data_IF_814957504966
#
_entry.id   IF_814957504966
#
_cell.length_a   1.000
_cell.length_b   1.000
_cell.length_c   1.000
_cell.angle_alpha   90.00
_cell.angle_beta   90.00
_cell.angle_gamma   90.00
#
_symmetry.space_group_name_H-M   'P 1'
#
loop_
_entity.id
_entity.type
_entity.pdbx_description
1 polymer ?
#
# COMPACT_ATOMS: atom_id res chain seq x y z
N UNK A 1 6.94 -11.10 16.37
CA UNK A 1 5.15 -11.34 16.44
C UNK A 1 4.55 -9.94 17.06
N UNK A 2 4.23 -8.83 17.16
CA UNK A 2 3.49 -7.99 17.75
C UNK A 2 1.43 -8.33 17.57
N UNK A 3 1.02 -8.75 18.30
CA UNK A 3 -0.06 -8.39 18.02
C UNK A 3 -0.95 -7.67 19.32
N UNK A 4 -1.39 -6.49 18.63
CA UNK A 4 -2.36 -5.50 19.29
C UNK A 4 -3.71 -5.95 18.87
N UNK A 5 -4.56 -6.43 19.71
CA UNK A 5 -5.90 -6.37 20.09
C UNK A 5 -6.25 -5.25 20.44
N UNK A 6 -7.37 -4.84 19.36
CA UNK A 6 -8.17 -3.23 19.75
C UNK A 6 -9.49 -3.97 18.46
N UNK A 7 -11.02 -3.93 19.46
CA UNK A 7 -11.76 -3.99 18.76
C UNK A 7 -12.23 -5.11 17.87
N UNK A 8 -11.78 -6.28 18.34
CA UNK A 8 -12.16 -7.84 17.58
C UNK A 8 -11.51 -7.56 16.17
N UNK A 9 -10.70 -6.69 16.05
CA UNK A 9 -9.62 -7.10 14.75
C UNK A 9 -8.48 -7.42 15.12
N UNK A 10 -7.60 -8.00 14.52
CA UNK A 10 -6.53 -8.79 14.77
C UNK A 10 -5.48 -8.18 13.87
N UNK A 11 -5.06 -6.57 14.06
CA UNK A 11 -3.64 -6.03 13.65
C UNK A 11 -2.02 -6.40 13.29
N UNK A 12 -2.27 -7.27 12.25
CA UNK A 12 -1.26 -7.55 11.96
C UNK A 12 -0.08 -6.61 11.53
N UNK A 13 1.08 -6.24 12.11
CA UNK A 13 2.15 -5.73 12.00
C UNK A 13 3.14 -5.98 10.44
N UNK A 14 3.28 -5.51 9.69
CA UNK A 14 4.60 -5.69 8.95
C UNK A 14 4.93 -5.18 8.99
N UNK A 15 6.46 -4.62 10.03
CA UNK A 15 7.07 -3.56 9.49
C UNK A 15 7.70 -3.36 8.02
N UNK A 16 7.96 -2.02 7.79
CA UNK A 16 8.84 -2.17 6.34
C UNK A 16 9.46 -0.79 7.18
N UNK A 17 10.99 -1.54 7.41
CA UNK A 17 11.76 -0.78 7.33
C UNK A 17 12.74 -1.08 6.78
N UNK A 18 14.49 -0.15 6.98
CA UNK A 18 15.28 -0.04 6.20
C UNK A 18 16.51 -1.02 6.79
N UNK A 19 16.27 -2.64 7.05
CA UNK A 19 17.17 -3.31 7.37
C UNK A 19 16.91 -4.65 7.60
N UNK A 20 17.10 -5.97 6.93
CA UNK A 20 16.89 -7.07 7.00
C UNK A 20 16.77 -7.71 8.25
N UNK A 21 15.36 -7.99 8.65
CA UNK A 21 15.25 -8.80 10.25
C UNK A 21 14.82 -10.13 9.17
N UNK A 22 15.21 -11.06 9.70
CA UNK A 22 15.07 -12.33 8.89
C UNK A 22 13.72 -13.10 9.33
N UNK A 23 12.92 -12.78 9.74
CA UNK A 23 11.45 -13.23 9.97
C UNK A 23 10.30 -12.87 9.33
N UNK A 24 10.45 -12.08 7.86
CA UNK A 24 9.34 -11.62 6.81
C UNK A 24 9.31 -11.91 5.65
N UNK A 25 8.49 -12.63 5.22
CA UNK A 25 8.63 -13.52 3.59
C UNK A 25 9.95 -13.60 3.14
N UNK A 26 10.43 -14.81 3.83
CA UNK A 26 11.04 -15.85 3.25
C UNK A 26 11.06 -16.61 2.66
N UNK A 27 10.58 -16.20 1.52
CA UNK A 27 10.00 -17.04 0.12
C UNK A 27 9.11 -16.37 -0.61
N UNK A 28 8.54 -15.54 -0.65
CA UNK A 28 7.23 -14.92 -1.45
C UNK A 28 8.62 -14.11 -2.27
N UNK A 29 9.13 -14.50 -3.69
CA UNK A 29 9.49 -14.20 -5.03
C UNK A 29 9.28 -13.30 -5.76
N UNK A 30 7.54 -13.74 -5.95
CA UNK A 30 7.40 -13.34 -7.56
C UNK A 30 6.09 -12.42 -6.51
N UNK A 31 5.15 -11.36 -7.49
CA UNK A 31 4.24 -10.15 -7.26
C UNK A 31 3.00 -10.90 -6.95
N UNK A 32 2.85 -12.32 -7.76
CA UNK A 32 1.80 -12.88 -7.61
C UNK A 32 0.86 -13.76 -6.05
N UNK A 33 2.53 -13.84 -5.42
CA UNK A 33 2.19 -14.50 -4.10
C UNK A 33 1.96 -13.40 -3.09
N UNK A 34 2.54 -11.75 -3.33
CA UNK A 34 2.83 -10.72 -2.65
C UNK A 34 1.07 -10.67 -2.64
N UNK A 35 0.33 -10.71 -3.86
CA UNK A 35 -0.95 -9.97 -4.76
C UNK A 35 -1.63 -10.92 -3.73
N UNK A 36 -1.44 -12.36 -3.95
CA UNK A 36 -2.34 -13.42 -3.14
C UNK A 36 -2.61 -13.33 -1.66
N UNK A 37 -1.26 -12.74 -0.64
CA UNK A 37 -1.36 -12.32 0.50
C UNK A 37 -1.91 -11.21 0.70
N UNK A 38 -2.05 -10.21 -0.15
CA UNK A 38 -2.38 -8.71 0.30
C UNK A 38 -3.65 -9.01 0.11
N UNK A 39 -4.39 -9.87 -0.83
CA UNK A 39 -6.14 -9.59 -0.95
C UNK A 39 -6.82 -10.06 0.63
N UNK A 40 -5.64 -11.11 1.13
CA UNK A 40 -6.27 -11.61 2.52
C UNK A 40 -6.41 -10.73 3.99
N UNK A 41 -6.42 -9.22 3.29
CA UNK A 41 -6.00 -8.34 4.34
C UNK A 41 -7.32 -7.16 4.44
N UNK A 42 -7.84 -6.97 5.50
CA UNK A 42 -8.54 -6.09 5.32
C UNK A 42 -8.53 -4.19 5.35
N UNK A 43 -7.06 -4.64 5.87
CA UNK A 43 -7.33 -2.96 5.73
C UNK A 43 -5.42 -2.98 5.36
N UNK A 44 -4.44 -2.37 4.66
CA UNK A 44 -3.06 -2.22 4.94
C UNK A 44 -2.48 -0.63 5.20
N UNK A 45 -1.80 -0.53 5.94
CA UNK A 45 -1.16 0.55 6.15
C UNK A 45 0.54 0.68 5.82
N UNK A 46 0.94 1.07 4.41
CA UNK A 46 1.67 1.73 3.88
C UNK A 46 2.53 2.67 4.23
N UNK A 47 3.74 2.93 3.80
CA UNK A 47 5.09 3.58 3.47
C UNK A 47 5.63 3.80 2.18
N UNK A 48 5.62 2.37 1.51
CA UNK A 48 5.82 2.46 0.34
C UNK A 48 5.35 2.41 -0.85
N UNK A 49 5.73 2.87 -1.85
CA UNK A 49 4.50 2.92 -3.01
C UNK A 49 4.09 1.43 -3.64
N UNK A 50 4.99 0.63 -3.80
CA UNK A 50 4.47 -0.62 -3.76
C UNK A 50 3.92 -1.51 -2.93
N UNK A 51 3.81 -1.24 -2.04
CA UNK A 51 2.43 -1.85 -1.24
C UNK A 51 1.16 -1.07 -1.47
N UNK A 52 1.21 0.10 -1.69
CA UNK A 52 -0.10 0.83 -1.96
C UNK A 52 -0.81 0.55 -3.72
N UNK A 53 0.67 0.07 -3.83
CA UNK A 53 0.17 -0.49 -6.05
C UNK A 53 -0.36 -1.90 -5.59
N UNK A 54 0.17 -2.68 -4.72
CA UNK A 54 -0.57 -3.78 -4.51
C UNK A 54 -2.17 -4.04 -3.49
N UNK A 55 -2.18 -3.04 -2.49
CA UNK A 55 -3.56 -2.66 -1.96
C UNK A 55 -4.48 -2.48 -2.96
N UNK A 56 -4.44 -1.22 -3.89
CA UNK A 56 -4.70 -1.40 -4.87
C UNK A 56 -5.66 -1.98 -5.98
N UNK A 57 -4.58 -3.01 -6.35
CA UNK A 57 -4.33 -4.30 -6.96
C UNK A 57 -5.40 -5.34 -6.10
N UNK A 58 -5.22 -5.37 -5.03
CA UNK A 58 -5.59 -6.20 -4.57
C UNK A 58 -7.52 -6.27 -4.25
N UNK A 59 -7.72 -4.68 -4.20
CA UNK A 59 -9.11 -4.24 -3.64
C UNK A 59 -9.00 -3.74 -2.28
N UNK A 60 -8.01 -3.67 -1.78
CA UNK A 60 -7.84 -3.67 -0.09
C UNK A 60 -7.84 -2.05 0.19
N UNK A 61 -8.76 -1.16 1.16
CA UNK A 61 -8.21 -0.41 1.73
C UNK A 61 -7.03 -0.30 2.18
N UNK A 62 -6.47 0.96 1.98
CA UNK A 62 -4.96 1.26 2.49
C UNK A 62 -5.29 2.74 3.13
N UNK A 63 -4.02 3.03 4.09
CA UNK A 63 -3.73 3.96 4.56
C UNK A 63 -2.19 4.08 4.59
N UNK A 64 -2.18 5.36 3.86
CA UNK A 64 -1.03 5.92 3.11
C UNK A 64 -0.14 6.57 4.28
N UNK A 65 1.32 6.26 4.77
CA UNK A 65 2.15 7.03 5.29
C UNK A 65 2.79 7.64 4.57
N UNK A 66 2.77 9.42 4.68
CA UNK A 66 3.67 10.54 3.92
C UNK A 66 5.35 10.31 4.38
N UNK A 67 6.15 9.55 3.13
CA UNK A 67 7.43 9.36 3.56
C UNK A 67 7.90 9.86 1.47
N UNK A 68 7.55 9.86 0.92
CA UNK A 68 7.59 10.28 -0.27
C UNK A 68 6.89 10.84 -1.07
N UNK A 69 6.91 11.70 -1.97
CA UNK A 69 6.02 12.54 -2.97
C UNK A 69 5.35 11.32 -3.69
N UNK A 70 5.79 10.54 -4.00
CA UNK A 70 4.93 9.64 -4.93
C UNK A 70 4.33 9.08 -4.61
N UNK A 71 4.34 8.83 -2.84
CA UNK A 71 3.49 7.95 -1.82
C UNK A 71 1.98 8.61 -1.81
N UNK A 72 2.06 10.33 -1.09
CA UNK A 72 1.16 11.11 -1.35
C UNK A 72 0.23 11.10 -2.86
N UNK A 73 0.69 11.33 -3.48
CA UNK A 73 0.50 11.32 -4.79
C UNK A 73 -0.08 9.93 -5.51
N UNK A 74 0.09 9.00 -5.03
CA UNK A 74 -0.76 8.11 -5.46
C UNK A 74 -1.95 7.67 -4.74
N UNK A 75 -1.75 8.30 -3.35
CA UNK A 75 -2.74 7.94 -1.58
C UNK A 75 -3.86 9.06 -2.50
N UNK A 76 -3.36 10.12 -2.93
CA UNK A 76 -4.46 10.95 -3.93
C UNK A 76 -5.17 10.43 -4.48
N UNK A 77 -4.56 10.12 -5.69
CA UNK A 77 -5.49 9.30 -6.53
C UNK A 77 -6.28 8.20 -5.97
N UNK A 78 -6.13 7.20 -5.51
CA UNK A 78 -6.46 6.14 -4.55
C UNK A 78 -7.77 6.75 -3.76
N UNK A 79 -7.82 8.03 -3.39
CA UNK A 79 -9.00 8.59 -2.40
C UNK A 79 -8.58 7.95 -0.69
N UNK A 80 -7.30 7.91 -1.06
CA UNK A 80 -6.58 6.87 0.53
C UNK A 80 -6.44 7.55 1.63
N UNK A 81 -6.45 7.92 3.06
CA UNK A 81 -6.10 8.75 3.81
C UNK A 81 -4.44 8.66 3.97
N UNK A 82 -3.66 10.16 4.00
CA UNK A 82 -3.16 10.18 4.21
C UNK A 82 -2.49 10.70 5.72
N UNK A 83 -1.28 10.26 6.17
CA UNK A 83 -0.97 10.80 7.46
C UNK A 83 0.46 11.25 7.11
N UNK A 84 0.16 12.66 7.40
CA UNK A 84 1.33 13.56 7.07
C UNK A 84 2.81 13.37 7.24
N UNK A 85 2.86 12.68 8.45
CA UNK A 85 4.27 12.57 9.79
C UNK A 85 4.15 11.57 10.10
N UNK A 86 5.09 10.60 10.50
CA UNK A 86 5.11 9.61 11.28
C UNK A 86 5.58 9.71 12.46
N UNK A 87 5.16 11.06 13.63
CA UNK A 87 5.23 11.46 14.78
C UNK A 87 4.32 10.33 15.49
N UNK A 88 5.12 10.38 16.67
CA UNK A 88 4.17 9.60 17.86
C UNK A 88 2.86 10.26 17.85
N UNK A 89 2.86 11.28 17.69
CA UNK A 89 1.26 12.26 18.33
C UNK A 89 0.61 12.11 17.04
N UNK A 90 0.90 11.80 15.86
CA UNK A 90 0.16 11.38 14.85
C UNK A 90 -0.66 10.40 14.40
N UNK A 91 0.15 9.49 14.60
CA UNK A 91 -0.16 7.90 15.09
C UNK A 91 -1.22 7.68 15.75
N UNK A 92 -1.99 8.60 17.04
CA UNK A 92 -3.00 8.54 17.56
C UNK A 92 -4.52 8.89 16.75
N UNK A 93 -4.16 9.11 15.57
CA UNK A 93 -4.94 9.27 14.02
C UNK A 93 -5.53 8.16 13.64
N UNK A 94 -4.88 6.91 13.72
CA UNK A 94 -4.53 5.97 13.07
C UNK A 94 -5.40 4.73 12.92
N UNK A 95 -5.95 5.01 14.52
CA UNK A 95 -7.42 3.94 14.52
C UNK A 95 -8.99 4.60 13.34
N UNK A 96 -8.66 5.83 13.45
CA UNK A 96 -9.86 6.68 13.30
C UNK A 96 -9.39 6.48 11.50
N UNK A 97 -8.14 6.72 10.97
CA UNK A 97 -8.31 6.61 9.50
C UNK A 97 -8.17 5.41 8.87
N UNK A 98 -8.09 3.82 9.90
CA UNK A 98 -8.23 2.63 9.03
C UNK A 98 -9.88 2.63 9.08
N UNK A 99 -10.28 2.98 10.13
CA UNK A 99 -12.06 2.70 10.45
C UNK A 99 -12.28 3.21 9.33
N UNK A 100 -12.02 4.48 8.75
CA UNK A 100 -12.72 5.24 7.55
C UNK A 100 -11.69 4.99 6.17
N UNK A 101 -10.71 3.96 6.34
CA UNK A 101 -10.04 3.71 4.77
C UNK A 101 -11.41 2.88 3.70
N UNK A 102 -11.37 3.29 2.79
CA UNK A 102 -12.00 2.59 1.76
C UNK A 102 -11.30 1.84 0.55
N UNK A 103 -11.62 1.18 0.21
CA UNK A 103 -10.92 0.15 -1.26
C UNK A 103 -11.24 1.20 -2.28
N UNK A 104 -10.24 1.43 -3.05
CA UNK A 104 -10.55 2.77 -3.94
C UNK A 104 -11.70 2.34 -4.76
N UNK A 105 -12.49 2.88 -5.82
CA UNK A 105 -13.55 2.94 -6.57
C UNK A 105 -12.97 1.80 -7.53
N UNK A 106 -13.59 1.57 -8.21
CA UNK A 106 -13.88 0.51 -9.54
C UNK A 106 -13.08 1.67 -10.98
N UNK A 107 -13.92 2.55 -10.96
CA UNK A 107 -13.36 3.38 -11.61
C UNK A 107 -12.03 4.20 -11.65
N UNK A 108 -11.75 4.20 -10.58
CA UNK A 108 -10.41 4.83 -9.52
C UNK A 108 -8.91 3.65 -9.78
N UNK A 109 -9.62 2.25 -10.46
CA UNK A 109 -8.70 1.45 -9.94
C UNK A 109 -8.69 1.47 -11.76
N UNK A 110 -9.54 1.54 -12.87
CA UNK A 110 -9.23 1.74 -14.18
C UNK A 110 -8.35 2.35 -14.37
N UNK A 111 -8.54 3.97 -14.24
CA UNK A 111 -7.47 4.94 -14.19
C UNK A 111 -6.69 4.56 -14.00
N UNK A 112 -6.00 3.84 -12.83
CA UNK A 112 -5.14 3.37 -11.56
C UNK A 112 -4.21 2.58 -12.93
N UNK A 113 -5.14 1.78 -13.51
CA UNK A 113 -4.53 0.74 -14.83
C UNK A 113 -4.12 0.89 -16.05
N UNK A 114 -4.94 1.99 -16.65
CA UNK A 114 -4.82 2.52 -17.56
C UNK A 114 -3.34 3.54 -17.47
N UNK A 115 -3.08 4.51 -16.74
CA UNK A 115 -1.88 4.98 -15.89
C UNK A 115 -0.88 4.06 -15.88
N UNK A 116 -0.85 2.71 -15.64
CA UNK A 116 0.70 1.84 -15.04
C UNK A 116 0.55 1.24 -16.38
N UNK A 117 -0.50 0.97 -16.78
CA UNK A 117 -0.35 0.40 -18.85
C UNK A 117 0.47 1.71 -19.46
N UNK A 118 -0.25 2.87 -19.72
CA UNK A 118 0.95 3.70 -20.42
C UNK A 118 2.19 4.07 -20.13
N UNK A 119 2.60 3.80 -18.83
CA UNK A 119 3.94 3.99 -18.26
C UNK A 119 4.71 2.84 -18.76
N UNK A 120 4.23 1.81 -18.69
CA UNK A 120 5.18 0.42 -19.47
C UNK A 120 4.97 0.64 -20.63
N UNK A 121 3.92 0.60 -21.24
CA UNK A 121 4.11 0.78 -23.06
C UNK A 121 5.61 2.11 -23.54
N UNK A 122 5.77 3.39 -22.86
CA UNK A 122 6.80 4.20 -23.01
C UNK A 122 7.56 3.40 -22.94
N UNK A 123 7.92 2.85 -21.22
CA UNK A 123 9.41 2.55 -21.25
C UNK A 123 9.93 1.34 -21.95
N UNK A 124 9.10 0.51 -22.62
CA UNK A 124 9.02 -0.36 -24.26
C UNK A 124 9.86 0.10 -25.14
N UNK A 125 8.75 1.58 -25.68
CA UNK A 125 9.22 2.22 -26.26
C UNK A 125 10.66 2.99 -26.13
N UNK A 126 10.87 3.56 -25.40
CA UNK A 126 12.35 3.88 -24.86
C UNK A 126 13.21 2.89 -25.20
N UNK A 127 13.25 1.50 -24.07
CA UNK A 127 14.19 0.32 -24.49
C UNK A 127 14.50 0.04 -25.43
N UNK A 128 13.39 -0.33 -26.58
CA UNK A 128 13.20 -0.21 -28.23
C UNK A 128 14.31 0.86 -29.40
N UNK A 129 14.29 1.99 -28.53
CA UNK A 129 15.15 2.69 -29.10
C UNK A 129 16.35 3.42 -28.86
N UNK A 130 17.12 2.63 -28.09
CA UNK A 130 18.52 2.70 -27.43
C UNK A 130 19.42 1.36 -28.14
#
# INVERSE_FOLDING_TARGET
RATANAQNATLRFLPMQPGPDKEILQGLTTAGEILSLASSFEVMIAMRLHALIFAASAGVPVVALNYDPKVASLATLLGAPLLQTPAVSDLAALPALVAGAKAASPTVLEEFRAKARRNAELAVGLANRS
#
